data_IF_260049103576
#
_entry.id   IF_260049103576
#
_cell.length_a   1.000
_cell.length_b   1.000
_cell.length_c   1.000
_cell.angle_alpha   90.00
_cell.angle_beta   90.00
_cell.angle_gamma   90.00
#
_symmetry.space_group_name_H-M   'P 1'
#
loop_
_entity.id
_entity.type
_entity.pdbx_description
1 polymer ?
#
# COMPACT_ATOMS: atom_id res chain seq x y z
N UNK A 1 58.45 4.67 -28.55
CA UNK A 1 58.54 6.06 -28.56
C UNK A 1 57.15 6.83 -27.27
N UNK A 2 58.21 6.83 -26.19
CA UNK A 2 57.07 6.90 -24.72
C UNK A 2 57.44 8.73 -24.92
N UNK A 3 55.83 9.23 -24.59
CA UNK A 3 55.87 10.60 -23.34
C UNK A 3 55.41 11.51 -24.41
N UNK A 4 53.99 11.73 -24.96
CA UNK A 4 53.31 12.94 -25.29
C UNK A 4 52.31 12.95 -24.74
N UNK A 5 52.21 13.14 -23.29
CA UNK A 5 50.99 13.90 -22.84
C UNK A 5 50.62 15.32 -23.16
N UNK A 6 49.52 15.54 -22.79
CA UNK A 6 48.44 16.85 -22.91
C UNK A 6 49.89 17.62 -21.62
N UNK A 7 50.27 17.34 -20.75
CA UNK A 7 50.99 18.38 -19.95
C UNK A 7 52.44 17.89 -20.36
N UNK A 8 53.18 16.81 -21.27
CA UNK A 8 54.53 17.24 -21.51
C UNK A 8 54.09 18.33 -22.72
N UNK A 9 53.17 18.21 -24.05
CA UNK A 9 53.27 18.88 -24.77
C UNK A 9 52.98 20.85 -24.07
N UNK A 10 52.64 20.96 -22.89
CA UNK A 10 52.31 21.97 -22.34
C UNK A 10 53.77 22.40 -21.25
N UNK A 11 54.31 21.75 -20.74
CA UNK A 11 55.64 22.17 -20.35
C UNK A 11 56.49 22.18 -22.16
N UNK A 12 56.73 21.78 -23.11
CA UNK A 12 57.58 22.17 -23.76
C UNK A 12 57.23 23.49 -24.39
N UNK A 13 55.96 23.75 -24.58
CA UNK A 13 55.77 25.21 -24.95
C UNK A 13 56.09 26.22 -23.93
N UNK A 14 55.70 26.16 -22.62
CA UNK A 14 56.33 26.57 -21.28
C UNK A 14 58.05 26.99 -21.55
N UNK A 15 58.67 25.71 -21.55
CA UNK A 15 60.21 26.18 -21.62
C UNK A 15 60.39 26.91 -23.38
N UNK A 16 59.63 26.60 -24.23
CA UNK A 16 60.02 27.93 -25.61
C UNK A 16 59.70 28.89 -25.97
N UNK A 17 58.74 29.41 -24.39
CA UNK A 17 59.00 30.63 -24.20
C UNK A 17 59.75 31.35 -22.89
N UNK A 18 60.46 30.29 -22.60
CA UNK A 18 61.41 31.27 -21.49
C UNK A 18 62.57 31.06 -22.43
N UNK A 19 63.34 30.27 -23.22
CA UNK A 19 64.34 30.49 -24.28
C UNK A 19 63.69 31.32 -24.96
N UNK A 20 62.56 32.00 -25.37
CA UNK A 20 62.16 33.37 -26.34
C UNK A 20 61.77 34.48 -25.17
N UNK A 21 62.60 34.55 -24.35
CA UNK A 21 62.71 35.54 -23.71
C UNK A 21 61.27 36.42 -22.41
N UNK A 22 60.08 35.11 -22.71
CA UNK A 22 58.81 35.79 -22.40
C UNK A 22 58.38 34.67 -21.12
N UNK A 23 57.84 35.39 -20.29
CA UNK A 23 57.18 35.09 -19.10
C UNK A 23 55.70 34.08 -19.54
N UNK A 24 55.46 32.23 -18.71
CA UNK A 24 54.97 31.67 -19.36
C UNK A 24 53.43 31.72 -18.72
N UNK A 25 52.63 31.25 -19.43
CA UNK A 25 51.16 31.66 -19.13
C UNK A 25 50.73 31.36 -17.92
N UNK A 26 50.65 31.90 -16.98
CA UNK A 26 49.58 31.33 -15.73
C UNK A 26 48.39 30.50 -15.33
N UNK A 27 48.44 29.85 -14.76
CA UNK A 27 47.40 28.63 -15.04
C UNK A 27 46.20 29.25 -13.59
N UNK A 28 45.32 29.49 -13.76
CA UNK A 28 44.10 30.03 -12.99
C UNK A 28 43.39 28.33 -12.68
N UNK A 29 43.62 27.72 -11.60
CA UNK A 29 42.70 26.45 -11.04
C UNK A 29 41.68 27.08 -10.73
N UNK A 30 40.46 27.00 -11.29
CA UNK A 30 39.11 27.53 -10.29
C UNK A 30 38.61 25.97 -10.23
N UNK A 31 38.64 25.50 -8.84
CA UNK A 31 37.78 24.76 -8.44
C UNK A 31 36.61 24.66 -8.29
N UNK A 32 35.54 23.65 -8.99
CA UNK A 32 34.42 23.60 -8.65
C UNK A 32 34.58 22.72 -7.10
N UNK A 33 33.47 24.02 -6.13
CA UNK A 33 33.31 23.28 -4.91
C UNK A 33 31.48 23.03 -4.89
N UNK A 34 30.79 21.45 -4.84
CA UNK A 34 29.33 20.75 -5.40
C UNK A 34 29.16 21.72 -3.84
N UNK A 35 27.80 22.54 -3.72
CA UNK A 35 26.53 22.61 -2.65
C UNK A 35 26.26 21.28 -1.50
N UNK A 36 27.20 21.07 -0.62
CA UNK A 36 26.92 19.79 0.29
C UNK A 36 25.24 19.77 0.69
N UNK A 37 24.53 19.09 0.24
CA UNK A 37 23.10 18.82 0.70
C UNK A 37 23.30 18.71 2.15
N UNK A 38 22.55 19.10 2.99
CA UNK A 38 22.33 18.89 4.14
C UNK A 38 22.22 17.66 4.62
N UNK A 39 23.09 16.92 5.10
CA UNK A 39 23.20 15.56 6.02
C UNK A 39 22.49 16.08 7.40
N UNK A 40 21.10 16.18 7.42
CA UNK A 40 20.41 16.02 8.54
C UNK A 40 19.50 14.52 8.43
N UNK A 41 18.31 14.74 9.28
CA UNK A 41 17.29 13.72 9.57
C UNK A 41 16.45 14.07 8.38
N UNK A 42 16.69 13.85 7.08
CA UNK A 42 15.81 13.82 6.26
C UNK A 42 14.84 12.53 5.99
N UNK A 43 13.30 13.17 5.97
CA UNK A 43 12.66 12.16 6.37
C UNK A 43 11.72 11.82 4.69
N UNK A 44 11.82 10.68 4.55
CA UNK A 44 11.46 9.98 3.48
C UNK A 44 9.93 10.22 3.36
N UNK A 45 9.30 10.37 2.00
CA UNK A 45 7.85 10.88 2.11
C UNK A 45 7.11 9.75 2.28
N UNK A 46 8.35 8.10 1.66
CA UNK A 46 7.64 6.81 2.57
C UNK A 46 7.28 6.43 3.70
N UNK A 47 8.89 7.30 4.78
CA UNK A 47 8.55 7.51 5.59
C UNK A 47 7.28 7.72 6.41
N UNK A 48 6.95 8.84 5.97
CA UNK A 48 5.27 9.67 6.10
C UNK A 48 4.42 8.96 6.07
N UNK A 49 4.51 8.13 5.28
CA UNK A 49 3.02 7.99 4.62
C UNK A 49 2.85 6.15 5.25
N UNK A 50 4.17 5.82 6.14
CA UNK A 50 4.06 4.32 6.37
C UNK A 50 3.95 4.42 8.07
N UNK A 51 3.67 5.80 8.44
CA UNK A 51 3.86 6.25 9.50
C UNK A 51 2.14 5.32 10.28
N UNK A 52 1.66 5.59 10.06
CA UNK A 52 0.12 5.25 10.61
C UNK A 52 0.18 3.53 9.72
N UNK A 53 0.58 3.27 9.30
CA UNK A 53 0.64 1.68 9.12
C UNK A 53 1.30 1.33 10.31
N UNK A 54 2.59 1.21 10.55
CA UNK A 54 3.73 1.06 11.27
C UNK A 54 3.23 0.97 12.53
N UNK A 55 2.69 -0.43 13.74
CA UNK A 55 2.60 -0.01 15.38
C UNK A 55 3.92 0.94 15.98
N UNK A 56 3.16 1.93 16.48
CA UNK A 56 4.11 2.28 17.41
C UNK A 56 4.22 2.43 18.55
N UNK A 57 5.64 2.54 19.13
CA UNK A 57 6.15 1.29 20.40
C UNK A 57 5.07 2.11 21.58
N UNK A 58 4.18 3.24 21.71
CA UNK A 58 3.59 3.61 22.69
C UNK A 58 2.38 3.73 22.01
N UNK A 59 1.21 3.48 22.81
CA UNK A 59 -0.30 3.65 22.22
C UNK A 59 -0.53 5.44 22.48
N UNK A 60 -1.43 5.54 21.30
CA UNK A 60 -1.86 7.45 21.13
C UNK A 60 -3.03 7.62 22.11
N UNK A 61 -3.50 6.51 23.18
CA UNK A 61 -4.57 6.86 23.64
C UNK A 61 -4.57 6.85 25.43
N UNK A 62 -3.57 5.78 25.49
CA UNK A 62 -2.92 5.88 26.82
C UNK A 62 -1.90 5.89 27.01
N UNK A 63 -0.70 6.20 26.36
CA UNK A 63 0.51 6.37 26.22
C UNK A 63 1.59 5.80 27.06
N UNK A 64 1.09 4.20 27.01
CA UNK A 64 1.55 2.98 27.64
C UNK A 64 2.13 2.39 26.75
N UNK A 65 3.46 1.48 27.23
CA UNK A 65 4.32 0.71 26.00
C UNK A 65 3.37 -0.36 25.05
N UNK A 66 3.51 -0.87 23.81
CA UNK A 66 2.79 -1.70 23.59
C UNK A 66 3.54 -2.66 22.99
N UNK A 67 3.81 -3.92 24.18
CA UNK A 67 4.42 -5.08 23.98
C UNK A 67 3.91 -6.21 24.05
N UNK A 68 2.65 -6.28 24.38
CA UNK A 68 2.15 -7.17 24.53
C UNK A 68 1.71 -8.28 22.84
N UNK A 69 2.12 -9.55 22.63
CA UNK A 69 1.53 -10.40 21.62
C UNK A 69 0.66 -9.80 20.66
N UNK A 70 -0.70 -9.22 21.65
CA UNK A 70 -1.73 -9.11 21.14
C UNK A 70 -1.99 -7.96 20.80
N UNK A 71 -1.11 -6.71 21.41
CA UNK A 71 -1.08 -5.11 20.60
C UNK A 71 -0.84 -5.15 19.13
N UNK A 72 -0.44 -6.17 18.55
CA UNK A 72 -0.10 -6.18 16.95
C UNK A 72 -1.06 -6.28 16.28
N UNK A 73 -2.10 -7.11 16.56
CA UNK A 73 -3.57 -7.57 16.39
C UNK A 73 -3.96 -6.40 16.26
N UNK A 74 -4.40 -6.05 17.58
CA UNK A 74 -5.57 -4.88 18.27
C UNK A 74 -4.67 -3.43 17.18
N UNK A 75 -3.80 -3.59 16.91
CA UNK A 75 -3.06 -1.75 16.10
C UNK A 75 -3.74 -1.95 14.69
N UNK A 76 -3.76 -3.15 14.09
CA UNK A 76 -4.39 -3.59 13.01
C UNK A 76 -5.65 -3.38 12.87
N UNK A 77 -6.54 -3.82 13.43
CA UNK A 77 -7.76 -3.84 13.50
C UNK A 77 -8.64 -2.55 13.88
N UNK A 78 -7.89 -2.06 14.98
CA UNK A 78 -8.50 -0.44 15.80
C UNK A 78 -7.90 0.61 15.55
N UNK A 79 -6.68 0.85 15.59
CA UNK A 79 -5.68 1.54 15.96
C UNK A 79 -5.26 1.99 17.15
N UNK A 80 -5.33 0.73 18.15
CA UNK A 80 -5.38 0.78 19.79
C UNK A 80 -4.67 0.04 19.95
N UNK A 81 -3.80 -0.23 21.61
CA UNK A 81 -3.68 -1.22 22.60
C UNK A 81 -4.72 -1.99 22.88
N UNK A 82 -4.21 -3.59 23.63
CA UNK A 82 -4.99 -4.53 23.67
C UNK A 82 -5.69 -3.81 25.13
N UNK A 83 -5.32 -2.96 26.15
CA UNK A 83 -5.71 -2.38 27.46
C UNK A 83 -6.63 -1.68 26.88
N UNK A 84 -6.34 -0.77 26.34
CA UNK A 84 -8.02 0.22 25.78
C UNK A 84 -8.72 -0.39 25.07
N UNK A 85 -8.78 -1.32 24.08
CA UNK A 85 -10.06 -2.36 23.65
C UNK A 85 -10.47 -2.93 24.90
N UNK A 86 -9.69 -3.65 26.16
CA UNK A 86 -10.33 -4.16 27.19
C UNK A 86 -11.36 -3.59 27.49
N UNK A 87 -11.45 -2.14 28.29
CA UNK A 87 -11.99 -1.01 28.54
C UNK A 87 -13.01 -0.41 27.82
N UNK A 88 -13.09 -0.72 26.14
CA UNK A 88 -14.60 -0.40 25.73
C UNK A 88 -15.15 -1.42 25.75
N UNK A 89 -14.86 -2.46 25.26
CA UNK A 89 -15.70 -3.80 25.52
C UNK A 89 -16.32 -4.26 26.74
N UNK A 90 -15.42 -3.70 28.09
CA UNK A 90 -15.66 -4.00 29.58
C UNK A 90 -17.08 -2.69 29.73
N UNK A 91 -17.25 -1.33 29.04
CA UNK A 91 -18.16 -0.49 29.56
C UNK A 91 -19.16 -0.83 28.21
N UNK A 92 -18.80 -1.57 26.85
CA UNK A 92 -19.97 -2.31 26.16
C UNK A 92 -20.94 -3.25 26.76
N UNK A 93 -20.24 -4.42 27.51
CA UNK A 93 -20.53 -5.13 28.34
C UNK A 93 -21.53 -4.93 29.67
N UNK A 94 -21.26 -3.29 30.35
CA UNK A 94 -22.12 -3.29 31.46
C UNK A 94 -23.09 -2.63 30.78
N UNK A 95 -23.11 -1.97 29.69
CA UNK A 95 -24.33 -1.35 28.55
C UNK A 95 -25.06 -2.50 28.57
N UNK A 96 -25.31 -3.59 28.38
CA UNK A 96 -25.54 -5.04 27.70
C UNK A 96 -25.01 -4.89 26.22
N UNK A 97 -25.06 -3.67 25.05
CA UNK A 97 -24.70 -3.44 23.98
C UNK A 97 -23.39 -4.74 23.38
N UNK A 98 -22.76 -5.42 23.92
CA UNK A 98 -21.53 -6.40 23.54
C UNK A 98 -22.43 -6.88 22.25
N UNK A 99 -23.22 -7.52 22.52
CA UNK A 99 -23.82 -8.41 21.40
C UNK A 99 -24.27 -8.21 20.14
N UNK A 100 -24.67 -6.94 20.25
CA UNK A 100 -25.38 -6.25 18.79
C UNK A 100 -24.00 -5.39 18.39
N UNK A 101 -22.79 -5.18 18.91
CA UNK A 101 -21.48 -4.57 18.76
C UNK A 101 -20.71 -5.36 17.75
N UNK A 102 -20.73 -6.80 18.45
CA UNK A 102 -19.72 -8.21 18.18
C UNK A 102 -20.77 -8.44 16.86
N UNK A 103 -22.22 -8.35 16.40
CA UNK A 103 -22.82 -9.05 15.30
C UNK A 103 -22.20 -7.82 14.31
N UNK A 104 -22.34 -6.42 13.86
CA UNK A 104 -22.38 -5.39 13.64
C UNK A 104 -20.93 -5.64 12.89
N UNK A 105 -20.22 -5.65 14.00
CA UNK A 105 -18.52 -6.15 12.77
C UNK A 105 -18.98 -7.51 12.10
N UNK A 106 -19.11 -8.37 12.52
CA UNK A 106 -19.17 -10.17 11.39
C UNK A 106 -20.48 -9.44 10.17
N UNK A 107 -21.21 -8.94 10.24
CA UNK A 107 -22.03 -7.88 9.14
C UNK A 107 -21.25 -7.04 8.05
N UNK A 108 -20.79 -6.44 9.05
CA UNK A 108 -19.41 -5.26 8.06
C UNK A 108 -18.40 -6.26 7.55
N UNK A 109 -17.80 -7.31 8.12
CA UNK A 109 -17.13 -7.93 7.29
C UNK A 109 -17.11 -8.92 6.02
N UNK A 110 -19.00 -9.56 6.19
CA UNK A 110 -19.98 -10.46 5.42
C UNK A 110 -20.02 -8.55 3.92
N UNK A 111 -20.46 -8.01 4.55
CA UNK A 111 -20.65 -6.57 3.29
C UNK A 111 -19.85 -6.27 2.87
N UNK A 112 -18.28 -6.27 2.98
CA UNK A 112 -17.23 -5.98 2.82
C UNK A 112 -16.77 -7.62 1.74
N UNK A 113 -17.01 -8.37 2.08
CA UNK A 113 -16.79 -9.84 1.26
C UNK A 113 -17.52 -9.91 -0.12
N UNK A 114 -18.34 -9.63 -0.01
CA UNK A 114 -19.74 -9.22 -0.79
C UNK A 114 -19.48 -8.54 -1.66
N UNK A 115 -19.09 -7.30 -1.59
CA UNK A 115 -18.45 -6.39 -2.34
C UNK A 115 -17.38 -6.77 -3.39
N UNK A 116 -16.43 -7.16 -2.41
CA UNK A 116 -15.42 -7.15 -2.74
C UNK A 116 -15.44 -8.73 -4.41
N UNK A 117 -16.26 -9.68 -3.67
CA UNK A 117 -16.80 -10.11 -4.94
C UNK A 117 -16.77 -10.24 -5.42
N UNK A 118 -18.27 -8.79 -5.74
CA UNK A 118 -19.27 -8.40 -6.97
C UNK A 118 -18.01 -7.31 -7.97
N UNK A 119 -17.06 -7.04 -7.58
CA UNK A 119 -16.04 -6.23 -7.83
C UNK A 119 -15.20 -7.27 -8.51
N UNK A 120 -14.80 -8.77 -8.54
CA UNK A 120 -14.16 -9.84 -8.70
C UNK A 120 -15.20 -10.23 -10.31
N UNK A 121 -16.70 -10.11 -9.63
CA UNK A 121 -17.19 -10.90 -11.12
C UNK A 121 -17.45 -10.21 -12.20
N UNK A 122 -17.37 -8.25 -11.55
CA UNK A 122 -17.16 -7.73 -12.61
C UNK A 122 -16.05 -7.37 -13.57
N UNK A 123 -14.72 -7.91 -13.30
CA UNK A 123 -13.47 -7.83 -13.67
C UNK A 123 -13.49 -8.94 -14.37
N UNK A 124 -13.88 -10.33 -13.50
CA UNK A 124 -13.99 -11.50 -14.71
C UNK A 124 -14.85 -11.13 -16.47
N UNK A 125 -15.91 -10.79 -15.98
CA UNK A 125 -16.85 -10.31 -17.00
C UNK A 125 -15.85 -9.52 -18.25
N UNK A 126 -15.17 -8.83 -17.39
CA UNK A 126 -14.19 -7.75 -18.38
C UNK A 126 -12.88 -8.45 -18.43
N UNK A 127 -12.43 -9.62 -18.50
CA UNK A 127 -11.59 -10.47 -19.10
C UNK A 127 -11.49 -11.21 -20.39
N UNK A 128 -10.81 -10.82 -20.85
CA UNK A 128 -10.80 -11.21 -22.56
C UNK A 128 -10.16 -12.42 -22.53
N UNK A 129 -9.91 -13.16 -23.62
CA UNK A 129 -9.76 -14.75 -23.71
C UNK A 129 -8.21 -14.94 -23.91
N UNK A 130 -7.96 -15.64 -23.11
CA UNK A 130 -6.83 -16.30 -22.08
C UNK A 130 -5.78 -16.96 -23.44
N UNK A 131 -4.77 -15.83 -23.51
CA UNK A 131 -3.90 -16.34 -24.34
C UNK A 131 -2.63 -17.01 -23.74
N UNK A 132 -2.22 -17.98 -24.01
CA UNK A 132 -1.03 -18.64 -23.61
C UNK A 132 -0.09 -18.93 -24.47
N UNK A 133 1.05 -18.73 -24.09
CA UNK A 133 2.78 -18.56 -24.32
C UNK A 133 3.38 -19.93 -24.57
N UNK A 134 3.38 -21.12 -24.83
CA UNK A 134 4.13 -22.14 -24.85
C UNK A 134 5.54 -22.50 -26.00
N UNK A 135 6.45 -22.59 -25.08
CA UNK A 135 7.59 -22.83 -25.39
C UNK A 135 8.07 -24.47 -25.64
N UNK A 136 7.51 -24.59 -26.23
CA UNK A 136 7.45 -26.27 -26.47
C UNK A 136 8.40 -26.89 -27.97
N UNK A 137 8.21 -25.65 -28.61
CA UNK A 137 8.85 -26.20 -29.97
C UNK A 137 10.87 -26.49 -30.14
N UNK A 138 10.99 -27.44 -30.49
CA UNK A 138 12.57 -27.89 -30.42
C UNK A 138 13.38 -26.72 -30.85
N UNK A 139 13.25 -25.57 -32.00
CA UNK A 139 13.85 -24.47 -32.34
C UNK A 139 14.25 -23.72 -31.29
N UNK A 140 14.13 -23.97 -30.01
CA UNK A 140 14.66 -22.73 -28.77
C UNK A 140 14.01 -21.61 -28.90
N UNK A 141 13.36 -21.13 -29.60
CA UNK A 141 12.97 -19.62 -30.46
C UNK A 141 11.59 -19.38 -30.49
N UNK A 142 10.86 -20.74 -30.84
CA UNK A 142 9.19 -20.06 -31.44
C UNK A 142 8.25 -20.48 -30.39
N UNK A 143 7.70 -19.14 -30.27
CA UNK A 143 6.63 -19.21 -29.06
C UNK A 143 4.98 -19.92 -29.90
N UNK A 144 4.38 -21.00 -29.68
CA UNK A 144 3.30 -21.18 -30.14
C UNK A 144 2.02 -20.27 -29.09
N UNK A 145 1.23 -19.36 -29.71
CA UNK A 145 0.17 -18.98 -29.03
C UNK A 145 -1.13 -19.77 -28.79
N UNK A 146 -1.38 -20.54 -28.22
CA UNK A 146 -2.72 -21.02 -27.62
C UNK A 146 -3.47 -20.33 -26.91
N UNK A 147 -4.81 -20.06 -27.85
CA UNK A 147 -6.46 -19.52 -27.93
C UNK A 147 -7.47 -19.99 -27.02
N UNK A 148 -7.73 -19.98 -25.68
CA UNK A 148 -8.75 -20.73 -24.91
C UNK A 148 -9.69 -19.73 -25.50
N UNK A 149 -11.07 -20.32 -26.06
CA UNK A 149 -12.22 -19.59 -26.53
C UNK A 149 -13.38 -20.30 -25.31
N UNK A 150 -13.34 -19.11 -24.77
CA UNK A 150 -14.69 -19.46 -23.89
C UNK A 150 -16.15 -19.19 -24.18
N UNK A 151 -17.31 -20.07 -23.95
CA UNK A 151 -18.72 -19.55 -24.56
C UNK A 151 -18.95 -18.41 -23.83
N UNK A 152 -18.90 -17.23 -24.93
CA UNK A 152 -19.20 -15.91 -23.71
C UNK A 152 -20.90 -15.93 -23.61
N UNK A 153 -21.46 -16.12 -24.12
CA UNK A 153 -22.95 -16.59 -23.75
C UNK A 153 -23.47 -17.11 -22.31
N UNK A 154 -22.85 -18.38 -22.04
CA UNK A 154 -22.99 -18.74 -20.78
C UNK A 154 -22.19 -18.27 -19.80
N UNK A 155 -20.98 -17.53 -19.86
CA UNK A 155 -20.31 -16.86 -18.85
C UNK A 155 -21.26 -15.78 -18.68
N UNK A 156 -22.13 -14.55 -19.55
CA UNK A 156 -23.03 -13.99 -19.46
C UNK A 156 -23.72 -14.03 -18.78
N UNK A 157 -24.62 -15.36 -19.19
CA UNK A 157 -25.35 -15.58 -17.86
C UNK A 157 -24.96 -15.95 -16.59
N UNK A 158 -24.12 -16.86 -16.41
CA UNK A 158 -23.17 -17.73 -15.13
C UNK A 158 -22.72 -16.10 -14.37
N UNK A 159 -22.53 -15.06 -15.03
CA UNK A 159 -22.25 -13.72 -14.26
C UNK A 159 -23.04 -13.16 -13.79
N UNK A 160 -24.19 -12.99 -14.42
CA UNK A 160 -25.53 -11.78 -14.04
C UNK A 160 -26.28 -13.17 -12.97
N UNK A 161 -26.29 -14.38 -13.17
CA UNK A 161 -26.76 -15.19 -11.82
C UNK A 161 -25.95 -14.75 -10.70
N UNK A 162 -24.68 -14.91 -10.82
CA UNK A 162 -24.09 -14.35 -9.68
C UNK A 162 -23.87 -13.21 -9.15
N UNK A 163 -24.35 -11.61 -10.30
CA UNK A 163 -24.43 -10.32 -9.95
C UNK A 163 -25.84 -10.44 -8.66
N UNK A 164 -26.68 -10.99 -9.71
CA UNK A 164 -28.14 -11.21 -8.92
C UNK A 164 -27.92 -11.69 -7.42
N UNK A 165 -27.45 -13.24 -7.11
CA UNK A 165 -27.24 -13.64 -5.89
C UNK A 165 -26.47 -12.61 -5.04
N UNK A 166 -25.19 -11.90 -5.39
CA UNK A 166 -24.50 -10.99 -4.17
C UNK A 166 -25.48 -10.05 -4.02
N UNK A 167 -26.38 -9.10 -4.47
CA UNK A 167 -27.04 -7.82 -4.82
C UNK A 167 -27.75 -8.65 -3.28
N UNK A 168 -28.72 -9.67 -3.74
CA UNK A 168 -29.65 -9.91 -2.58
C UNK A 168 -29.09 -10.17 -1.60
N UNK A 169 -27.58 -11.08 -1.31
CA UNK A 169 -27.23 -11.07 -0.52
C UNK A 169 -26.47 -9.86 0.62
N UNK A 170 -26.51 -8.94 -0.24
CA UNK A 170 -26.06 -7.37 0.32
C UNK A 170 -27.03 -6.79 1.00
N UNK A 171 -28.03 -6.74 0.22
CA UNK A 171 -29.45 -6.43 0.76
C UNK A 171 -29.70 -6.95 2.05
N UNK A 172 -29.55 -8.03 2.02
CA UNK A 172 -30.35 -9.06 3.55
C UNK A 172 -29.14 -8.43 4.19
N UNK A 173 -27.94 -8.17 4.17
CA UNK A 173 -27.21 -8.04 5.70
C UNK A 173 -27.22 -6.21 5.44
N UNK A 174 -27.32 -5.40 4.62
CA UNK A 174 -28.09 -3.88 4.92
C UNK A 174 -29.13 -4.15 5.19
N UNK A 175 -30.06 -4.87 5.40
CA UNK A 175 -31.32 -4.84 6.32
C UNK A 175 -31.29 -5.22 7.74
N UNK A 176 -31.03 -6.02 7.69
CA UNK A 176 -29.94 -6.58 9.08
C UNK A 176 -29.03 -5.68 9.99
N UNK A 177 -28.14 -4.82 9.30
CA UNK A 177 -27.34 -3.74 10.04
C UNK A 177 -28.43 -2.68 10.30
N UNK A 178 -29.94 -2.17 9.74
CA UNK A 178 -30.39 -1.19 9.99
C UNK A 178 -31.24 -1.74 10.90
N UNK A 179 -31.68 -3.08 11.02
CA UNK A 179 -32.53 -3.42 12.20
C UNK A 179 -31.47 -3.08 13.29
N UNK A 180 -29.83 -3.67 13.79
CA UNK A 180 -29.76 -3.44 14.93
C UNK A 180 -29.49 -1.80 15.17
N UNK A 181 -29.21 -0.76 14.18
CA UNK A 181 -29.12 0.73 14.53
C UNK A 181 -30.82 0.94 15.09
N UNK A 182 -31.64 0.71 14.58
CA UNK A 182 -32.82 0.96 15.33
C UNK A 182 -33.13 0.55 16.79
N UNK A 183 -32.53 -0.79 17.07
CA UNK A 183 -32.53 -0.93 18.15
C UNK A 183 -32.23 -0.11 19.61
N UNK A 184 -30.64 0.17 19.25
CA UNK A 184 -29.64 1.10 19.62
C UNK A 184 -30.53 1.99 20.37
N UNK A 185 -31.56 2.68 19.06
CA UNK A 185 -32.23 4.02 19.76
C UNK A 185 -33.40 4.00 20.93
N UNK A 186 -33.82 2.84 21.00
CA UNK A 186 -35.12 2.71 22.26
C UNK A 186 -34.21 2.81 23.90
N UNK A 187 -33.58 1.99 23.89
CA UNK A 187 -32.91 1.83 25.20
C UNK A 187 -31.76 3.41 25.69
N UNK A 188 -31.90 4.53 24.55
CA UNK A 188 -31.36 5.69 25.30
C UNK A 188 -32.42 6.56 25.70
N UNK A 189 -33.30 5.67 25.63
CA UNK A 189 -34.76 7.23 26.15
C UNK A 189 -35.16 7.23 27.64
N UNK A 190 -35.11 5.76 27.90
CA UNK A 190 -34.86 5.49 29.67
C UNK A 190 -33.87 6.10 30.88
N UNK A 191 -33.48 7.23 30.04
CA UNK A 191 -32.49 7.02 31.32
C UNK A 191 -32.61 8.86 31.78
N UNK A 192 -33.82 9.58 31.54
CA UNK A 192 -33.94 10.81 32.42
C UNK A 192 -35.22 10.36 32.71
N UNK A 193 -35.95 10.09 34.18
CA UNK A 193 -36.76 9.75 35.07
C UNK A 193 -36.29 9.82 36.13
#
# INVERSE_FOLDING_TARGET
MAGYSKESERQNKALQSIIDGDTPERRVMVGYNPVKEKHGDIQSHLTDVMKDVRMPWFCPECDKTMKIKLDDKMWRLFGHCFDCQVKIETKLRIEGKYEEWAKKKVLLNQRSFVTEQLESVEEWKNQGDVTFYNQVNPDGHSVEKETWSTDKEQLEKLAKEATDNYTDLLEKINLELSELDNEGVKDGSNINS
#
